data_IF_372968466150
#
_entry.id   IF_372968466150
#
_cell.length_a   1.000
_cell.length_b   1.000
_cell.length_c   1.000
_cell.angle_alpha   90.00
_cell.angle_beta   90.00
_cell.angle_gamma   90.00
#
_symmetry.space_group_name_H-M   'P 1'
#
loop_
_entity.id
_entity.type
_entity.pdbx_description
1 polymer ?
#
# COMPACT_ATOMS: atom_id res chain seq x y z
N UNK A 1 -8.27 47.38 -68.88
CA UNK A 1 -8.31 46.99 -67.52
C UNK A 1 -8.60 45.73 -67.30
N UNK A 2 -7.31 44.76 -66.49
CA UNK A 2 -7.61 43.18 -66.89
C UNK A 2 -8.76 42.84 -65.77
N UNK A 3 -9.79 42.63 -65.45
CA UNK A 3 -10.93 42.11 -64.39
C UNK A 3 -10.18 40.40 -63.84
N UNK A 4 -9.99 40.75 -62.46
CA UNK A 4 -8.87 39.41 -61.87
C UNK A 4 -10.02 38.57 -61.20
N UNK A 5 -10.71 37.56 -61.64
CA UNK A 5 -11.37 36.58 -61.06
C UNK A 5 -10.95 35.71 -59.76
N UNK A 6 -11.40 35.95 -58.76
CA UNK A 6 -10.83 34.99 -57.36
C UNK A 6 -11.75 33.83 -57.61
N UNK A 7 -11.06 32.77 -58.03
CA UNK A 7 -11.69 31.31 -57.45
C UNK A 7 -11.21 30.80 -56.38
N UNK A 8 -12.51 30.95 -55.42
CA UNK A 8 -12.81 30.37 -54.11
C UNK A 8 -13.00 28.83 -54.55
N UNK A 9 -11.75 28.60 -53.74
CA UNK A 9 -11.20 26.80 -53.89
C UNK A 9 -12.07 26.67 -52.83
N UNK A 10 -12.79 25.88 -52.69
CA UNK A 10 -13.83 25.32 -51.86
C UNK A 10 -13.06 24.11 -51.07
N UNK A 11 -12.42 23.99 -49.83
CA UNK A 11 -12.04 23.17 -49.07
C UNK A 11 -13.79 22.39 -49.12
N UNK A 12 -13.58 20.73 -49.32
CA UNK A 12 -14.35 19.86 -48.69
C UNK A 12 -14.15 18.86 -47.54
N UNK A 13 -14.48 19.50 -46.46
CA UNK A 13 -14.66 19.21 -45.05
C UNK A 13 -15.27 18.01 -44.97
N UNK A 14 -13.77 16.82 -44.71
CA UNK A 14 -14.34 15.42 -44.78
C UNK A 14 -14.84 15.13 -43.46
N UNK A 15 -16.25 14.68 -43.36
CA UNK A 15 -16.76 14.45 -41.96
C UNK A 15 -16.27 13.42 -41.20
N UNK A 16 -17.03 12.99 -40.14
CA UNK A 16 -16.18 12.14 -39.13
C UNK A 16 -16.69 10.83 -39.26
N UNK A 17 -16.63 9.77 -39.88
CA UNK A 17 -18.04 8.83 -40.02
C UNK A 17 -18.22 7.94 -38.75
N UNK A 18 -19.60 7.48 -38.66
CA UNK A 18 -20.23 6.74 -37.41
C UNK A 18 -19.28 5.29 -37.50
N UNK A 19 -18.61 4.99 -38.38
CA UNK A 19 -17.35 3.57 -38.31
C UNK A 19 -16.50 4.22 -37.91
N UNK A 20 -15.85 5.33 -37.79
CA UNK A 20 -14.94 5.61 -36.91
C UNK A 20 -14.68 5.41 -36.07
N UNK A 21 -15.68 6.18 -34.92
CA UNK A 21 -16.29 6.13 -33.98
C UNK A 21 -16.24 4.77 -33.03
N UNK A 22 -17.09 4.23 -33.92
CA UNK A 22 -17.61 2.64 -33.76
C UNK A 22 -16.63 1.55 -33.41
N UNK A 23 -15.42 2.16 -34.12
CA UNK A 23 -13.83 1.24 -33.98
C UNK A 23 -13.02 1.61 -33.17
N UNK A 24 -13.33 2.81 -32.57
CA UNK A 24 -12.54 3.42 -31.49
C UNK A 24 -13.24 2.81 -30.18
N UNK A 25 -14.56 2.98 -30.13
CA UNK A 25 -15.15 2.17 -28.84
C UNK A 25 -14.96 0.77 -28.15
N UNK A 26 -15.21 -0.14 -29.83
CA UNK A 26 -14.76 -1.17 -29.72
C UNK A 26 -13.17 -1.80 -29.02
N UNK A 27 -12.18 -0.96 -29.74
CA UNK A 27 -10.36 -1.17 -29.21
C UNK A 27 -10.46 -0.40 -28.01
N UNK A 28 -10.98 0.94 -27.28
CA UNK A 28 -11.37 1.11 -25.78
C UNK A 28 -12.04 -0.31 -25.12
N UNK A 29 -12.87 -0.45 -24.92
CA UNK A 29 -13.45 -2.01 -24.72
C UNK A 29 -12.72 -3.15 -24.48
N UNK A 30 -12.31 -3.22 -25.34
CA UNK A 30 -10.98 -4.76 -25.15
C UNK A 30 -9.77 -3.73 -24.07
N UNK A 31 -9.38 -2.92 -24.51
CA UNK A 31 -8.44 -2.61 -23.33
C UNK A 31 -8.82 -2.46 -21.98
N UNK A 32 -9.96 -2.29 -21.93
CA UNK A 32 -10.42 -2.04 -20.43
C UNK A 32 -10.54 -2.98 -19.70
N UNK A 33 -10.90 -4.49 -20.55
CA UNK A 33 -10.88 -6.01 -19.42
C UNK A 33 -9.83 -6.01 -19.46
N UNK A 34 -8.19 -5.86 -20.27
CA UNK A 34 -7.12 -6.33 -19.90
C UNK A 34 -6.52 -5.43 -18.65
N UNK A 35 -6.64 -4.15 -18.56
CA UNK A 35 -6.15 -3.31 -17.59
C UNK A 35 -6.68 -3.71 -16.12
N UNK A 36 -8.01 -4.78 -16.04
CA UNK A 36 -8.42 -4.33 -14.28
C UNK A 36 -8.22 -5.30 -13.75
N UNK A 37 -7.68 -6.39 -14.65
CA UNK A 37 -7.11 -7.45 -13.41
C UNK A 37 -5.34 -7.09 -12.51
N UNK A 38 -4.53 -6.32 -13.14
CA UNK A 38 -3.48 -5.63 -13.34
C UNK A 38 -3.24 -4.84 -12.37
N UNK A 39 -4.24 -4.26 -11.78
CA UNK A 39 -4.28 -3.04 -10.42
C UNK A 39 -4.52 -4.00 -8.90
N UNK A 40 -5.45 -5.01 -9.08
CA UNK A 40 -5.55 -5.66 -8.34
C UNK A 40 -4.14 -6.18 -7.64
N UNK A 41 -3.83 -6.78 -8.57
CA UNK A 41 -1.84 -8.11 -7.77
C UNK A 41 -0.94 -7.00 -7.17
N UNK A 42 -1.09 -5.68 -7.84
CA UNK A 42 -0.14 -4.71 -7.19
C UNK A 42 -0.39 -4.06 -6.27
N UNK A 43 -1.61 -4.20 -5.71
CA UNK A 43 -2.24 -3.42 -4.41
C UNK A 43 -1.78 -4.33 -3.50
N UNK A 44 -1.90 -5.69 -3.31
CA UNK A 44 -1.65 -6.74 -2.54
C UNK A 44 -0.04 -6.93 -2.11
N UNK A 45 0.39 -7.17 -3.44
CA UNK A 45 1.70 -6.74 -3.16
C UNK A 45 2.02 -5.75 -2.82
N UNK A 46 1.93 -4.78 -2.78
CA UNK A 46 2.32 -3.55 -1.94
C UNK A 46 2.41 -3.39 -0.57
N UNK A 47 1.00 -4.26 -0.27
CA UNK A 47 0.47 -4.31 1.35
C UNK A 47 1.29 -5.73 2.15
N UNK A 48 1.97 -6.75 1.03
CA UNK A 48 2.85 -7.16 1.56
C UNK A 48 4.10 -6.72 1.85
N UNK A 49 4.84 -6.02 0.74
CA UNK A 49 5.79 -5.33 1.42
C UNK A 49 6.07 -4.62 2.76
N UNK A 50 4.95 -3.82 2.63
CA UNK A 50 4.87 -3.17 4.05
C UNK A 50 4.71 -4.10 5.02
N UNK A 51 3.71 -5.01 4.98
CA UNK A 51 3.54 -5.90 6.09
C UNK A 51 5.28 -6.45 6.57
N UNK A 52 6.04 -6.86 5.64
CA UNK A 52 7.15 -7.25 6.11
C UNK A 52 8.57 -6.20 6.28
N UNK A 53 8.28 -4.75 5.96
CA UNK A 53 8.64 -3.69 6.55
C UNK A 53 8.76 -3.52 7.91
N UNK A 54 7.17 -3.37 8.40
CA UNK A 54 6.55 -2.78 9.76
C UNK A 54 7.11 -3.85 10.74
N UNK A 55 7.27 -5.03 10.15
CA UNK A 55 7.59 -6.88 11.03
C UNK A 55 8.71 -6.45 11.30
N UNK A 56 9.61 -6.14 10.24
CA UNK A 56 10.85 -5.84 10.73
C UNK A 56 11.45 -4.89 11.93
N UNK A 57 10.61 -4.04 11.49
CA UNK A 57 10.89 -2.88 11.92
C UNK A 57 10.51 -2.88 13.66
N UNK A 58 9.44 -3.74 13.75
CA UNK A 58 9.05 -4.43 15.55
C UNK A 58 9.76 -5.52 15.79
N UNK A 59 10.44 -6.03 14.80
CA UNK A 59 11.40 -6.84 15.62
C UNK A 59 12.60 -6.64 15.93
N UNK A 60 12.94 -5.84 15.21
CA UNK A 60 14.32 -4.94 15.70
C UNK A 60 14.29 -4.30 16.97
N UNK A 61 13.23 -3.49 17.29
CA UNK A 61 12.73 -2.54 18.73
C UNK A 61 12.67 -4.05 19.37
N UNK A 62 12.18 -5.05 19.47
CA UNK A 62 11.77 -5.56 20.38
C UNK A 62 12.98 -6.82 20.74
N UNK A 63 14.22 -6.96 19.84
CA UNK A 63 15.08 -7.24 19.84
C UNK A 63 16.22 -6.64 20.95
N UNK A 64 16.57 -5.14 20.18
CA UNK A 64 17.48 -4.03 21.41
C UNK A 64 16.48 -3.77 22.18
N UNK A 65 14.76 -4.26 22.39
CA UNK A 65 14.49 -4.18 24.50
C UNK A 65 15.49 -5.19 25.06
N UNK A 66 15.49 -5.97 24.06
CA UNK A 66 15.87 -7.48 24.84
C UNK A 66 17.68 -7.64 25.22
N UNK A 67 18.30 -6.81 24.08
CA UNK A 67 19.42 -6.89 24.55
C UNK A 67 19.79 -5.79 25.64
N UNK A 68 19.31 -4.12 26.24
CA UNK A 68 19.50 -3.94 26.98
C UNK A 68 18.71 -4.22 27.82
N UNK A 69 17.59 -5.00 28.36
CA UNK A 69 16.61 -5.10 29.53
C UNK A 69 17.43 -6.66 29.71
N UNK A 70 17.88 -7.24 28.80
CA UNK A 70 17.88 -8.90 29.10
C UNK A 70 16.38 -9.77 29.34
N UNK A 71 15.61 -9.09 28.91
CA UNK A 71 13.83 -9.81 29.34
C UNK A 71 12.88 -9.33 28.07
N UNK A 72 12.00 -10.25 27.41
CA UNK A 72 11.45 -9.58 26.53
C UNK A 72 10.07 -8.86 27.02
N UNK A 73 9.86 -7.64 25.80
CA UNK A 73 8.96 -6.70 26.36
C UNK A 73 7.59 -7.31 26.83
N UNK A 74 7.14 -6.95 27.82
CA UNK A 74 5.38 -7.65 28.48
C UNK A 74 4.71 -7.38 27.38
N UNK A 75 4.65 -6.28 26.40
CA UNK A 75 3.78 -5.44 25.96
C UNK A 75 4.28 -4.90 24.31
N UNK A 76 4.12 -4.43 23.36
CA UNK A 76 4.41 -3.77 22.34
C UNK A 76 4.80 -2.20 22.98
N UNK A 77 3.80 -1.51 23.26
CA UNK A 77 3.97 -0.96 23.72
C UNK A 77 4.83 -0.10 24.80
N UNK A 78 5.55 -1.25 25.64
CA UNK A 78 6.89 -1.16 26.23
C UNK A 78 7.84 -0.32 25.00
N UNK A 79 7.82 -0.73 24.10
CA UNK A 79 8.80 -0.40 22.62
C UNK A 79 9.20 1.40 22.62
N UNK A 80 8.01 2.01 22.69
CA UNK A 80 7.69 3.93 23.02
C UNK A 80 8.17 4.40 23.71
N UNK A 81 7.63 3.68 25.27
CA UNK A 81 7.50 4.93 26.37
C UNK A 81 7.73 3.61 27.45
N UNK A 82 8.85 2.52 27.65
CA UNK A 82 8.92 1.93 29.09
C UNK A 82 10.14 3.07 29.87
N UNK A 83 10.11 2.64 30.88
CA UNK A 83 10.74 2.88 31.93
C UNK A 83 11.16 1.64 33.16
N UNK A 84 11.94 0.94 32.55
CA UNK A 84 12.76 -0.36 33.45
C UNK A 84 14.70 -0.30 33.18
N UNK A 85 15.05 -1.07 34.39
CA UNK A 85 16.47 -0.99 34.62
C UNK A 85 17.22 -1.12 32.80
N UNK A 86 17.81 -0.38 32.40
CA UNK A 86 18.96 -0.47 31.20
C UNK A 86 18.12 -0.50 30.08
N UNK A 87 17.04 0.29 30.22
CA UNK A 87 16.21 1.15 28.88
C UNK A 87 16.95 2.30 28.45
N UNK A 88 17.25 2.30 27.36
CA UNK A 88 18.53 3.18 26.40
C UNK A 88 17.39 4.67 25.78
N UNK A 89 15.99 4.21 25.42
CA UNK A 89 15.10 5.21 24.56
C UNK A 89 14.38 4.66 23.99
N UNK A 90 13.65 5.26 23.16
CA UNK A 90 12.32 4.72 22.49
C UNK A 90 12.91 3.83 21.31
N UNK A 91 12.70 2.18 21.49
CA UNK A 91 12.91 1.87 20.59
C UNK A 91 12.41 1.77 19.20
N UNK A 92 11.31 2.38 19.03
CA UNK A 92 9.99 2.27 18.20
C UNK A 92 9.30 3.87 18.26
N UNK A 93 9.59 5.02 17.37
CA UNK A 93 8.74 6.24 17.28
C UNK A 93 7.45 5.90 17.47
N UNK A 94 6.51 6.32 18.54
CA UNK A 94 5.09 6.23 18.21
C UNK A 94 4.21 7.04 17.17
N UNK A 95 3.26 7.07 17.20
CA UNK A 95 2.22 5.62 16.97
C UNK A 95 2.94 4.77 16.18
N UNK A 96 3.02 3.67 16.52
CA UNK A 96 3.67 2.18 16.01
C UNK A 96 3.23 1.99 14.65
N UNK A 97 4.11 1.72 13.51
CA UNK A 97 3.75 1.08 12.34
C UNK A 97 2.40 0.03 12.34
N UNK A 98 1.22 0.56 11.64
CA UNK A 98 0.23 0.25 11.11
C UNK A 98 0.28 -1.19 10.47
N UNK A 99 -0.37 -2.53 10.57
CA UNK A 99 -0.96 -3.29 9.68
C UNK A 99 -1.81 -2.96 8.54
N UNK A 100 -0.93 -3.24 7.34
CA UNK A 100 -1.79 -2.55 5.94
C UNK A 100 -2.57 -3.35 5.49
N UNK A 101 -2.44 -4.69 6.09
CA UNK A 101 -3.80 -5.68 5.80
C UNK A 101 -4.91 -5.75 6.50
N UNK A 102 -4.44 -5.07 7.73
CA UNK A 102 -6.05 -4.61 8.35
C UNK A 102 -7.04 -3.68 7.64
N UNK A 103 -7.84 -4.16 7.53
CA UNK A 103 -9.15 -2.98 6.37
C UNK A 103 -9.50 -2.53 7.35
N UNK A 104 -8.89 -1.42 7.23
CA UNK A 104 -9.17 0.17 7.86
C UNK A 104 -9.51 0.54 8.82
N UNK A 105 -8.48 -0.38 10.22
CA UNK A 105 -9.23 -0.06 11.48
C UNK A 105 -8.50 1.39 12.41
N UNK A 106 -9.06 2.36 12.71
CA UNK A 106 -8.40 3.64 12.66
C UNK A 106 -7.55 3.23 14.36
N UNK A 107 -6.14 3.77 13.80
CA UNK A 107 -5.56 4.39 15.41
C UNK A 107 -5.48 3.43 16.45
N UNK A 108 -5.38 2.23 16.24
CA UNK A 108 -5.18 1.35 17.50
C UNK A 108 -4.26 0.03 17.11
N UNK A 109 -2.99 -0.09 17.82
CA UNK A 109 -2.11 -1.09 17.89
C UNK A 109 -2.63 -2.30 18.13
N UNK A 110 -3.96 -2.41 17.63
CA UNK A 110 -4.67 -3.99 17.95
C UNK A 110 -4.45 -4.92 16.82
N UNK A 111 -3.88 -4.69 15.87
CA UNK A 111 -3.27 -5.62 14.80
C UNK A 111 -2.34 -6.46 14.93
N UNK A 112 -1.27 -6.54 15.18
CA UNK A 112 -0.30 -7.08 16.15
C UNK A 112 -0.75 -8.44 16.92
N UNK A 113 -0.29 -9.19 16.67
CA UNK A 113 -0.48 -10.68 17.59
C UNK A 113 1.24 -11.05 18.47
N UNK A 114 1.24 -10.45 19.72
CA UNK A 114 2.81 -10.27 20.57
C UNK A 114 2.63 -11.47 21.27
N UNK A 115 3.62 -12.16 21.18
CA UNK A 115 3.87 -13.07 22.45
C UNK A 115 5.26 -12.99 23.19
N UNK A 116 4.35 -12.25 24.56
CA UNK A 116 5.81 -11.98 25.46
C UNK A 116 6.71 -13.27 26.21
N UNK A 117 6.35 -14.49 25.92
CA UNK A 117 7.21 -16.18 26.13
C UNK A 117 7.99 -16.08 25.61
N UNK A 118 8.26 -15.88 24.18
CA UNK A 118 9.29 -16.21 22.99
C UNK A 118 9.75 -15.05 22.44
N UNK A 119 9.18 -14.01 22.32
CA UNK A 119 9.13 -12.52 21.51
C UNK A 119 8.75 -13.06 20.35
N UNK A 120 7.80 -13.66 20.07
CA UNK A 120 7.10 -13.89 18.45
C UNK A 120 5.91 -12.38 18.54
N UNK A 121 5.96 -12.18 16.92
CA UNK A 121 5.37 -11.58 16.34
C UNK A 121 4.92 -11.35 15.23
N UNK A 122 3.21 -11.46 15.29
CA UNK A 122 2.15 -11.78 13.96
C UNK A 122 1.30 -10.47 13.74
N UNK A 123 1.20 -10.51 12.34
CA UNK A 123 -0.03 -9.68 11.97
C UNK A 123 -1.27 -10.24 12.53
N UNK A 124 -2.08 -10.10 13.08
CA UNK A 124 -3.02 -10.71 14.00
C UNK A 124 -4.63 -10.64 12.56
N UNK A 125 -4.40 -10.41 11.91
CA UNK A 125 -5.25 -9.93 10.74
C UNK A 125 -4.85 -11.36 9.56
N UNK A 126 -3.85 -11.36 9.63
CA UNK A 126 -3.25 -12.73 8.40
C UNK A 126 -4.39 -14.18 9.02
N UNK A 127 -4.68 -14.30 8.25
CA UNK A 127 -5.35 -15.40 8.17
C UNK A 127 -4.50 -17.25 8.64
N UNK A 128 -3.41 -16.77 8.75
CA UNK A 128 -1.85 -17.61 9.34
C UNK A 128 -2.35 -18.10 11.35
N UNK A 129 -3.18 -16.68 11.59
CA UNK A 129 -3.39 -16.95 12.89
C UNK A 129 -3.73 -18.10 13.59
N UNK A 130 -4.95 -18.61 12.88
CA UNK A 130 -5.59 -19.37 13.58
C UNK A 130 -4.82 -21.24 13.38
N UNK A 131 -3.96 -22.00 13.46
CA UNK A 131 -4.03 -23.59 13.08
C UNK A 131 -3.51 -23.91 14.63
#
# INVERSE_FOLDING_TARGET
>A
MKFNVPTHKTRIKRGFTLIELLVVMVVIAVLALIVVPQFASRTTQAREANLRSNLKSIRTAIQTFRADTGAWPADLSKLSSDVVSGWQGPYITAPMPQDPTAAAAAGNNSNWSYTAASGGLVSATSAYATW
#
